data_IF_462877053975
#
_entry.id   IF_462877053975
#
_cell.length_a   1.000
_cell.length_b   1.000
_cell.length_c   1.000
_cell.angle_alpha   90.00
_cell.angle_beta   90.00
_cell.angle_gamma   90.00
#
_symmetry.space_group_name_H-M   'P 1'
#
loop_
_entity.id
_entity.type
_entity.pdbx_description
1 polymer ?
#
# COMPACT_ATOMS: atom_id res chain seq x y z
N UNK A 1 -7.39 -24.82 -5.33
CA UNK A 1 -6.78 -24.10 -4.54
C UNK A 1 -6.02 -22.73 -4.46
N UNK A 2 -6.39 -21.52 -3.96
CA UNK A 2 -6.06 -20.29 -4.12
C UNK A 2 -4.70 -19.67 -4.22
N UNK A 3 -4.28 -19.40 -5.53
CA UNK A 3 -2.82 -19.12 -6.17
C UNK A 3 -2.83 -17.74 -5.85
N UNK A 4 -2.99 -17.22 -4.68
CA UNK A 4 -2.67 -15.70 -3.99
C UNK A 4 -1.57 -15.07 -4.82
N UNK A 5 -0.45 -15.71 -5.28
CA UNK A 5 0.37 -15.09 -5.93
C UNK A 5 0.56 -14.77 -7.57
N UNK A 6 -0.45 -15.90 -7.94
CA UNK A 6 -0.90 -15.61 -9.51
C UNK A 6 -1.88 -14.74 -9.40
N UNK A 7 -2.88 -14.65 -8.67
CA UNK A 7 -3.75 -14.00 -9.05
C UNK A 7 -3.46 -12.24 -8.66
N UNK A 8 -2.15 -11.95 -7.76
CA UNK A 8 -1.49 -10.90 -7.46
C UNK A 8 -0.88 -10.51 -8.97
N UNK A 9 -0.05 -11.16 -9.34
CA UNK A 9 0.50 -10.93 -10.79
C UNK A 9 -0.51 -10.41 -11.69
N UNK A 10 -1.97 -11.18 -11.65
CA UNK A 10 -3.16 -10.58 -12.85
C UNK A 10 -3.71 -9.31 -13.05
N UNK A 11 -4.23 -9.10 -11.35
CA UNK A 11 -3.90 -7.91 -10.75
C UNK A 11 -3.13 -6.84 -10.71
N UNK A 12 -2.26 -6.78 -10.39
CA UNK A 12 -1.42 -5.72 -10.87
C UNK A 12 -1.10 -5.54 -12.54
N UNK A 13 -1.12 -6.40 -13.68
CA UNK A 13 -1.07 -6.61 -14.46
C UNK A 13 -2.42 -5.49 -15.04
N UNK A 14 -3.70 -5.61 -14.61
CA UNK A 14 -4.40 -4.81 -14.86
C UNK A 14 -4.67 -3.41 -14.25
N UNK A 15 -4.07 -3.23 -12.70
CA UNK A 15 -3.76 -1.88 -12.69
C UNK A 15 -2.68 -1.05 -13.27
N UNK A 16 -2.03 -1.66 -13.79
CA UNK A 16 -0.88 -0.97 -14.83
C UNK A 16 -1.86 -0.87 -16.15
N UNK A 17 -2.67 -1.43 -16.51
CA UNK A 17 -3.60 -1.26 -17.66
C UNK A 17 -4.85 0.01 -17.46
N UNK A 18 -4.95 0.17 -16.27
CA UNK A 18 -6.02 1.14 -15.34
C UNK A 18 -7.18 0.35 -15.65
N UNK A 19 -7.06 -0.54 -15.87
CA UNK A 19 -8.20 -1.87 -15.93
C UNK A 19 -9.55 -2.05 -14.75
N UNK A 20 -9.53 -0.92 -14.10
CA UNK A 20 -10.15 -1.30 -12.41
C UNK A 20 -11.73 -2.04 -12.45
N UNK A 21 -12.30 -2.23 -13.33
CA UNK A 21 -13.65 -2.57 -13.08
C UNK A 21 -13.43 -4.05 -13.00
N UNK A 22 -12.43 -4.65 -14.79
CA UNK A 22 -11.72 -5.75 -14.50
C UNK A 22 -11.26 -6.50 -12.99
N UNK A 23 -10.71 -5.49 -12.54
CA UNK A 23 -10.15 -5.92 -11.10
C UNK A 23 -11.06 -6.28 -10.04
N UNK A 24 -12.26 -5.45 -10.25
CA UNK A 24 -13.74 -5.49 -9.31
C UNK A 24 -14.13 -7.34 -9.61
N UNK A 25 -14.55 -7.12 -11.17
CA UNK A 25 -15.37 -8.25 -11.29
C UNK A 25 -14.74 -9.66 -11.13
N UNK A 26 -13.03 -9.43 -11.08
CA UNK A 26 -12.17 -10.64 -11.05
C UNK A 26 -11.81 -10.89 -9.40
N UNK A 27 -12.42 -9.96 -8.62
CA UNK A 27 -12.11 -10.04 -7.03
C UNK A 27 -13.68 -10.61 -6.82
N UNK A 28 -14.77 -10.02 -7.69
CA UNK A 28 -16.30 -10.98 -7.28
C UNK A 28 -16.32 -12.55 -7.23
N UNK A 29 -15.72 -12.96 -8.60
CA UNK A 29 -15.17 -14.08 -8.73
C UNK A 29 -14.99 -14.86 -7.95
N UNK A 30 -13.87 -13.91 -7.04
CA UNK A 30 -12.71 -14.82 -6.09
C UNK A 30 -13.75 -14.84 -4.97
N UNK A 31 -14.03 -13.79 -4.31
CA UNK A 31 -15.82 -14.01 -3.44
C UNK A 31 -16.57 -14.96 -3.57
N UNK A 32 -16.52 -15.11 -5.07
CA UNK A 32 -18.08 -16.55 -5.18
C UNK A 32 -17.60 -17.68 -5.19
N UNK A 33 -15.92 -18.16 -5.85
CA UNK A 33 -15.51 -19.53 -5.60
C UNK A 33 -14.64 -19.69 -4.08
N UNK A 34 -14.60 -18.95 -3.63
CA UNK A 34 -14.05 -19.16 -2.41
C UNK A 34 -14.07 -17.91 -1.26
N UNK A 35 -15.55 -18.18 -0.83
CA UNK A 35 -16.49 -17.09 0.05
C UNK A 35 -15.94 -17.03 1.51
N UNK A 36 -14.86 -18.37 1.88
CA UNK A 36 -14.20 -18.11 3.14
C UNK A 36 -12.81 -16.89 3.30
N UNK A 37 -12.22 -16.72 1.91
CA UNK A 37 -11.30 -16.02 1.54
C UNK A 37 -11.06 -14.92 1.87
N UNK A 38 -10.01 -13.82 2.60
CA UNK A 38 -10.00 -12.50 2.50
C UNK A 38 -9.85 -12.20 1.53
N UNK A 39 -9.29 -13.02 0.36
CA UNK A 39 -8.31 -12.27 -0.88
C UNK A 39 -8.92 -11.58 -1.46
N UNK A 40 -10.11 -11.65 -2.40
CA UNK A 40 -10.96 -11.15 -3.22
C UNK A 40 -11.42 -9.77 -2.40
N UNK A 41 -12.32 -10.07 -1.51
CA UNK A 41 -12.61 -8.60 -0.79
C UNK A 41 -11.31 -7.61 -0.25
N UNK A 42 -10.19 -8.15 -0.26
CA UNK A 42 -8.89 -7.58 -0.04
C UNK A 42 -8.85 -6.89 -1.29
N UNK A 43 -8.96 -7.12 -2.48
CA UNK A 43 -8.64 -6.45 -4.07
C UNK A 43 -9.96 -6.42 -4.36
N UNK A 44 -11.07 -5.91 -3.97
CA UNK A 44 -12.15 -5.11 -3.98
C UNK A 44 -11.37 -3.77 -2.81
N UNK A 45 -10.75 -3.53 -1.90
CA UNK A 45 -10.47 -3.09 -1.21
C UNK A 45 -9.50 -1.77 -1.58
N UNK A 46 -8.28 -2.57 -1.98
CA UNK A 46 -7.38 -1.98 -3.24
C UNK A 46 -7.75 -1.38 -4.09
N UNK A 47 -9.09 -2.19 -4.69
CA UNK A 47 -9.29 -1.04 -6.37
C UNK A 47 -10.09 -0.09 -5.71
N UNK A 48 -11.03 -0.27 -5.05
CA UNK A 48 -11.43 1.06 -4.08
C UNK A 48 -10.69 2.29 -3.95
N UNK A 49 -9.41 1.72 -3.21
CA UNK A 49 -8.52 3.02 -2.23
C UNK A 49 -7.80 3.37 -4.11
N UNK A 50 -7.33 2.90 -5.09
CA UNK A 50 -7.30 3.25 -6.38
C UNK A 50 -7.73 4.34 -7.08
N UNK A 51 -9.67 4.04 -6.74
CA UNK A 51 -10.22 4.91 -7.23
C UNK A 51 -10.74 5.85 -6.33
N UNK A 52 -9.91 5.98 -5.00
CA UNK A 52 -10.20 6.90 -4.43
C UNK A 52 -11.45 7.04 -3.31
N UNK A 53 -12.33 6.34 -3.63
CA UNK A 53 -13.05 5.74 -2.39
C UNK A 53 -12.78 5.38 -1.30
N UNK A 54 -12.66 6.45 -0.78
CA UNK A 54 -11.43 5.42 0.87
C UNK A 54 -13.08 5.00 1.57
N UNK A 55 -13.91 5.38 1.57
CA UNK A 55 -14.86 4.78 2.06
C UNK A 55 -15.55 3.55 1.84
N UNK A 56 -15.60 3.17 0.46
CA UNK A 56 -15.94 1.78 -0.21
C UNK A 56 -14.15 0.98 -0.20
N UNK A 57 -13.10 1.32 0.15
CA UNK A 57 -12.18 0.34 0.63
C UNK A 57 -12.32 0.31 1.80
N UNK A 58 -12.43 1.10 2.94
CA UNK A 58 -12.57 0.75 4.16
C UNK A 58 -13.18 -0.16 4.34
N UNK A 59 -14.70 -0.40 3.92
CA UNK A 59 -15.29 -1.60 4.14
C UNK A 59 -15.28 -2.62 3.99
N UNK A 60 -14.40 -2.98 2.29
CA UNK A 60 -14.50 -4.43 1.99
C UNK A 60 -12.87 -4.95 2.94
N UNK A 61 -12.17 -3.66 3.22
CA UNK A 61 -10.93 -4.15 4.35
C UNK A 61 -11.44 -4.93 5.50
N UNK A 62 -12.58 -4.12 6.28
CA UNK A 62 -13.48 -4.64 7.18
C UNK A 62 -14.14 -6.02 6.95
N UNK A 63 -14.60 -6.47 5.69
CA UNK A 63 -14.89 -7.61 5.50
C UNK A 63 -14.23 -8.51 4.78
N UNK A 64 -12.87 -7.89 4.40
CA UNK A 64 -11.54 -9.03 4.40
C UNK A 64 -11.48 -9.40 5.95
N UNK A 65 -11.35 -8.25 7.17
CA UNK A 65 -10.87 -8.95 8.57
C UNK A 65 -11.59 -9.73 8.74
N UNK A 66 -13.07 -9.85 9.00
CA UNK A 66 -13.61 -10.77 9.27
C UNK A 66 -13.55 -12.39 8.60
N UNK A 67 -12.81 -12.20 7.70
CA UNK A 67 -12.46 -13.83 7.07
C UNK A 67 -10.71 -13.78 6.85
N UNK A 68 -10.37 -13.21 7.75
CA UNK A 68 -9.07 -13.41 8.17
C UNK A 68 -8.54 -14.94 9.03
N UNK A 69 -7.51 -15.64 8.64
CA UNK A 69 -7.74 -16.84 9.22
C UNK A 69 -6.48 -16.72 10.08
N UNK A 70 -5.56 -16.10 9.95
CA UNK A 70 -4.38 -16.14 10.59
C UNK A 70 -3.72 -14.02 10.95
N UNK A 71 -2.36 -14.41 11.85
CA UNK A 71 -2.04 -12.94 12.39
C UNK A 71 -1.38 -12.28 10.91
N UNK A 72 -0.74 -13.17 9.65
CA UNK A 72 -0.11 -12.43 8.77
C UNK A 72 -1.44 -11.84 7.73
N UNK A 73 -2.31 -12.38 7.74
CA UNK A 73 -3.61 -11.65 6.88
C UNK A 73 -4.11 -10.74 7.77
N UNK A 74 -4.51 -10.76 9.10
CA UNK A 74 -4.59 -9.74 10.09
C UNK A 74 -3.96 -8.31 9.78
N UNK A 75 -2.54 -8.67 9.77
CA UNK A 75 -1.74 -7.77 9.48
C UNK A 75 -1.28 -6.93 8.59
N UNK A 76 -1.70 -7.86 7.51
CA UNK A 76 -1.55 -6.83 6.10
C UNK A 76 -2.86 -5.98 5.80
N UNK A 77 -4.05 -6.70 6.00
CA UNK A 77 -5.80 -5.70 6.34
C UNK A 77 -5.40 -4.94 6.76
N UNK A 78 -4.91 -4.72 8.48
CA UNK A 78 -4.40 -3.26 9.42
C UNK A 78 -3.64 -2.85 8.62
N UNK A 79 -2.44 -3.17 7.56
CA UNK A 79 -1.56 -2.42 7.40
C UNK A 79 -2.18 -1.61 6.00
N UNK A 80 -2.44 -2.01 5.49
CA UNK A 80 -3.63 -1.71 4.36
C UNK A 80 -4.53 -0.41 4.74
N UNK A 81 -5.28 -0.84 5.70
CA UNK A 81 -6.18 0.64 6.14
C UNK A 81 -5.34 1.22 7.00
N UNK A 82 -4.44 1.62 7.47
CA UNK A 82 -3.53 2.20 7.91
C UNK A 82 -3.35 3.57 6.53
N UNK A 83 -2.59 2.60 5.23
CA UNK A 83 -2.74 3.56 4.86
C UNK A 83 -4.03 4.65 3.67
N UNK A 84 -5.35 3.54 3.87
CA UNK A 84 -6.28 4.59 3.67
C UNK A 84 -6.39 5.66 5.09
N UNK A 85 -6.06 5.36 5.97
CA UNK A 85 -6.18 6.60 6.70
C UNK A 85 -5.36 7.46 6.87
N UNK A 86 -4.04 7.02 5.74
CA UNK A 86 -3.17 8.08 5.66
C UNK A 86 -3.26 9.13 4.87
N UNK A 87 -4.07 7.97 3.45
CA UNK A 87 -4.38 9.16 2.68
C UNK A 87 -5.57 10.36 2.85
N UNK A 88 -6.42 9.83 3.93
CA UNK A 88 -7.63 10.62 4.46
C UNK A 88 -7.18 11.55 5.88
N UNK A 89 -5.80 11.82 5.75
CA UNK A 89 -4.82 12.31 7.16
C UNK A 89 -5.63 12.55 8.71
N UNK A 90 -6.37 11.16 8.68
CA UNK A 90 -6.43 10.38 9.94
C UNK A 90 -5.15 9.87 10.44
N UNK A 91 -4.49 10.65 11.02
CA UNK A 91 -3.76 10.31 11.66
C UNK A 91 -2.97 9.63 12.93
N UNK A 92 -4.56 9.23 13.34
CA UNK A 92 -4.63 8.65 14.79
C UNK A 92 -5.40 7.25 14.57
N UNK A 93 -6.10 7.26 13.25
CA UNK A 93 -6.35 5.88 12.95
C UNK A 93 -6.02 5.60 12.05
N UNK A 94 -4.59 5.76 11.23
CA UNK A 94 -3.23 5.36 10.40
C UNK A 94 -2.38 4.76 11.84
N UNK A 95 -2.22 5.58 12.81
CA UNK A 95 -1.07 5.53 14.12
C UNK A 95 -1.56 3.98 14.31
N UNK A 96 -3.13 4.19 14.80
CA UNK A 96 -3.70 2.74 15.63
C UNK A 96 -3.81 1.32 14.59
N UNK A 97 -4.07 1.57 13.37
CA UNK A 97 -4.05 0.35 12.68
C UNK A 97 -2.70 -0.29 12.45
N UNK A 98 -1.28 0.89 12.33
CA UNK A 98 -0.26 0.69 11.86
C UNK A 98 0.51 -0.21 13.02
N UNK A 99 0.41 0.08 14.64
CA UNK A 99 0.63 -0.64 16.07
C UNK A 99 -0.65 -1.68 15.73
N UNK A 100 -1.54 -2.17 15.21
CA UNK A 100 -2.55 -3.30 15.42
C UNK A 100 -1.76 -4.07 14.51
N UNK A 101 -1.22 -3.77 12.89
CA UNK A 101 -0.48 -4.55 12.49
C UNK A 101 1.35 -4.74 12.74
N UNK A 102 1.79 -4.13 12.96
CA UNK A 102 3.28 -4.25 13.83
C UNK A 102 3.64 -5.18 14.98
N UNK A 103 2.21 -5.07 15.63
CA UNK A 103 1.99 -6.44 16.69
C UNK A 103 1.90 -7.55 16.32
N UNK A 104 1.11 -7.82 15.32
CA UNK A 104 0.56 -9.29 14.38
C UNK A 104 2.22 -9.64 13.55
N UNK A 105 2.81 -8.47 13.12
CA UNK A 105 4.04 -8.72 12.28
C UNK A 105 4.97 -7.63 12.48
N UNK A 106 5.75 -7.99 13.26
CA UNK A 106 6.93 -6.62 13.18
C UNK A 106 7.79 -6.16 11.73
N UNK A 107 7.95 -7.44 11.26
CA UNK A 107 8.50 -7.25 9.70
C UNK A 107 7.81 -6.81 9.27
N UNK A 108 6.28 -6.05 8.74
CA UNK A 108 5.43 -6.02 7.81
C UNK A 108 6.11 -4.60 7.35
N UNK A 109 6.66 -4.20 6.47
CA UNK A 109 7.43 -3.58 5.59
C UNK A 109 6.30 -1.83 5.57
N UNK A 110 4.66 -2.62 4.79
CA UNK A 110 3.52 -1.43 4.62
C UNK A 110 3.29 -0.63 5.97
N UNK A 111 3.19 -1.77 7.02
CA UNK A 111 2.69 -0.78 8.51
C UNK A 111 3.71 -0.06 9.07
N UNK A 112 5.38 0.19 8.78
CA UNK A 112 6.03 0.59 9.55
C UNK A 112 6.11 1.89 8.32
N UNK A 113 5.92 1.73 7.32
CA UNK A 113 5.91 2.82 6.62
C UNK A 113 5.09 4.03 6.70
N UNK A 114 3.29 3.25 6.71
CA UNK A 114 2.54 3.99 6.90
C UNK A 114 2.59 4.22 8.86
N UNK A 115 3.07 3.74 9.51
CA UNK A 115 3.19 4.31 10.90
C UNK A 115 4.37 5.84 10.40
N UNK A 116 5.45 5.88 9.87
CA UNK A 116 6.04 6.78 9.48
C UNK A 116 5.43 8.10 9.32
N UNK A 117 4.77 7.12 7.85
CA UNK A 117 3.95 8.92 7.28
C UNK A 117 3.43 9.86 8.63
N UNK A 118 2.37 8.87 9.40
CA UNK A 118 1.54 9.46 10.14
C UNK A 118 2.62 10.06 11.32
N UNK A 119 3.30 9.64 12.27
CA UNK A 119 4.40 9.68 12.52
C UNK A 119 4.92 11.52 12.49
N UNK A 120 5.39 11.54 10.66
CA UNK A 120 6.12 12.60 10.04
C UNK A 120 4.99 13.99 9.80
N UNK A 121 3.75 13.30 9.96
CA UNK A 121 2.70 14.87 9.86
C UNK A 121 2.21 15.15 11.62
N UNK A 122 2.50 13.98 12.49
CA UNK A 122 2.19 14.72 13.65
C UNK A 122 3.34 15.64 13.95
N UNK A 123 4.56 15.82 13.17
CA UNK A 123 5.89 16.29 14.07
C UNK A 123 6.96 15.37 14.34
N UNK A 124 6.73 14.39 14.58
CA UNK A 124 7.52 13.49 15.59
C UNK A 124 8.54 12.66 14.35
N UNK A 125 9.21 13.12 14.04
CA UNK A 125 10.09 13.99 12.98
C UNK A 125 11.39 12.36 13.29
N UNK A 126 11.87 12.63 14.81
CA UNK A 126 12.81 11.48 14.93
C UNK A 126 12.32 10.01 15.15
N UNK A 127 11.34 9.74 15.80
CA UNK A 127 10.73 8.57 15.82
C UNK A 127 10.40 8.04 14.49
N UNK A 128 10.33 8.66 13.47
CA UNK A 128 9.62 7.96 12.18
C UNK A 128 10.78 7.60 11.70
N UNK A 129 11.98 8.49 11.57
CA UNK A 129 13.15 8.47 11.04
C UNK A 129 14.34 7.30 11.79
N UNK A 130 14.02 7.15 12.81
CA UNK A 130 14.51 5.88 14.03
C UNK A 130 13.54 4.95 13.38
N UNK A 131 12.44 4.90 13.50
CA UNK A 131 12.33 3.63 13.06
C UNK A 131 12.23 3.10 11.68
N UNK A 132 12.36 3.65 10.50
CA UNK A 132 12.71 3.49 9.28
C UNK A 132 14.22 2.75 9.07
N UNK A 133 15.41 3.96 9.83
CA UNK A 133 16.41 3.44 10.27
C UNK A 133 16.75 1.93 11.11
N UNK A 134 16.42 1.59 11.82
CA UNK A 134 15.91 0.35 12.55
C UNK A 134 15.78 -0.63 11.20
N UNK A 135 14.73 -0.61 10.93
CA UNK A 135 14.32 -1.55 10.02
C UNK A 135 14.54 -1.51 8.26
N UNK A 136 15.76 -0.53 8.01
CA UNK A 136 16.47 -0.77 6.73
C UNK A 136 16.89 -1.79 5.76
N UNK A 137 17.16 -2.86 6.98
CA UNK A 137 17.20 -4.37 6.65
C UNK A 137 16.20 -5.05 5.66
N UNK A 138 14.86 -4.84 6.07
CA UNK A 138 13.24 -5.39 5.39
C UNK A 138 13.25 -4.69 4.02
N UNK A 139 13.42 -3.53 3.71
CA UNK A 139 13.14 -3.22 2.23
C UNK A 139 13.88 -3.24 1.43
N UNK A 140 13.62 -4.28 0.44
CA UNK A 140 14.40 -5.42 0.07
C UNK A 140 14.13 -4.76 -1.72
N UNK A 141 12.65 -4.27 -2.12
CA UNK A 141 12.78 -3.55 -3.43
C UNK A 141 12.71 -2.37 -3.46
N UNK A 142 13.28 -2.02 -5.05
CA UNK A 142 13.20 -0.34 -5.31
C UNK A 142 12.12 0.72 -4.74
N UNK A 143 10.80 -0.58 -4.56
CA UNK A 143 9.51 0.52 -4.76
C UNK A 143 9.77 0.86 -3.44
N UNK A 144 9.82 -0.21 -2.49
CA UNK A 144 9.62 0.41 -0.79
C UNK A 144 10.88 1.17 -0.51
N UNK A 145 11.93 1.30 -1.31
CA UNK A 145 12.74 1.75 -1.01
C UNK A 145 12.47 3.26 -1.59
N UNK A 146 11.68 3.60 -2.02
CA UNK A 146 11.80 4.56 -3.08
C UNK A 146 10.42 5.23 -1.93
N UNK A 147 9.54 4.40 -1.74
CA UNK A 147 8.44 5.02 -0.36
C UNK A 147 9.29 5.58 0.64
N UNK A 148 9.77 4.95 1.43
CA UNK A 148 10.78 5.46 2.23
C UNK A 148 11.47 6.61 2.00
N UNK A 149 12.12 6.85 1.12
CA UNK A 149 12.64 7.79 0.46
C UNK A 149 12.01 9.21 0.45
N UNK A 150 11.04 8.75 0.04
CA UNK A 150 9.65 10.08 -0.23
C UNK A 150 9.25 10.37 1.07
N UNK A 151 8.97 9.47 2.55
CA UNK A 151 8.79 9.63 3.72
C UNK A 151 9.83 10.78 4.13
N UNK A 152 11.26 10.43 3.74
CA UNK A 152 12.45 10.93 4.58
C UNK A 152 12.46 12.41 3.74
N UNK A 153 11.80 12.67 2.23
CA UNK A 153 11.79 14.00 1.58
C UNK A 153 13.24 14.16 0.98
N UNK A 154 13.83 12.77 0.92
CA UNK A 154 15.30 12.23 0.15
C UNK A 154 14.38 12.91 -1.40
N UNK A 155 14.11 13.30 -2.17
CA UNK A 155 13.80 13.48 -3.38
C UNK A 155 15.15 12.64 -4.51
N UNK A 156 15.90 12.92 -4.54
CA UNK A 156 16.90 12.56 -5.13
C UNK A 156 16.91 10.67 -5.42
N UNK A 157 17.01 9.97 -4.22
CA UNK A 157 17.13 8.77 -4.33
C UNK A 157 15.43 7.95 -4.19
N UNK A 158 14.82 9.09 -3.88
CA UNK A 158 12.99 8.71 -4.14
C UNK A 158 12.90 8.14 -5.64
N UNK A 159 13.67 9.38 -6.40
CA UNK A 159 13.53 9.78 -7.88
C UNK A 159 14.67 8.36 -8.49
N UNK A 160 15.53 7.74 -7.73
CA UNK A 160 16.37 6.77 -8.16
C UNK A 160 15.97 5.54 -8.46
N UNK A 161 15.36 5.12 -7.07
CA UNK A 161 14.72 3.92 -6.64
C UNK A 161 13.45 3.95 -7.38
N UNK A 162 12.35 4.68 -7.68
CA UNK A 162 11.29 4.76 -8.48
C UNK A 162 11.34 4.85 -10.03
N UNK A 163 12.91 5.23 -10.55
CA UNK A 163 13.00 5.16 -11.91
C UNK A 163 13.20 3.30 -11.87
N UNK A 164 13.57 2.55 -11.00
CA UNK A 164 14.20 1.30 -10.94
C UNK A 164 12.82 0.36 -10.78
N UNK A 165 12.00 0.96 -9.68
CA UNK A 165 11.18 0.36 -9.14
C UNK A 165 9.52 0.03 -10.76
N UNK A 166 9.59 1.63 -11.49
CA UNK A 166 8.46 1.28 -12.56
C UNK A 166 9.06 0.80 -13.94
N UNK A 167 10.43 0.36 -13.87
CA UNK A 167 10.61 -0.28 -15.22
C UNK A 167 10.54 -1.70 -15.26
N UNK A 168 10.82 -2.41 -13.58
CA UNK A 168 10.73 -3.70 -13.50
C UNK A 168 9.32 -3.93 -13.18
N UNK A 169 8.52 -3.16 -12.60
CA UNK A 169 6.98 -3.16 -12.43
C UNK A 169 6.32 -2.06 -12.88
N UNK A 170 5.28 -2.22 -14.30
CA UNK A 170 5.14 -1.54 -14.86
C UNK A 170 4.04 -0.73 -13.90
N UNK A 171 3.12 -1.80 -12.93
CA UNK A 171 2.07 -1.24 -12.10
C UNK A 171 2.25 0.11 -11.11
N UNK A 172 3.76 -0.58 -10.98
CA UNK A 172 3.89 0.75 -10.08
C UNK A 172 3.91 2.20 -10.72
N UNK A 173 3.52 2.99 -11.62
CA UNK A 173 3.23 3.45 -12.24
C UNK A 173 2.31 4.53 -12.13
N UNK A 174 1.13 3.47 -11.88
CA UNK A 174 0.05 3.56 -11.46
C UNK A 174 -0.21 4.03 -9.79
N UNK A 175 0.06 2.80 -9.17
CA UNK A 175 0.03 2.94 -7.69
C UNK A 175 0.42 4.25 -7.66
N UNK A 176 1.37 4.79 -7.46
CA UNK A 176 2.20 5.39 -6.55
C UNK A 176 1.38 7.12 -6.72
N UNK A 177 0.71 7.38 -8.03
CA UNK A 177 0.06 8.00 -7.97
C UNK A 177 -1.00 7.94 -6.57
N UNK A 178 -1.81 7.22 -6.14
CA UNK A 178 -2.33 7.03 -4.88
C UNK A 178 -1.74 6.51 -3.92
N UNK A 179 -0.58 6.55 -3.63
CA UNK A 179 0.35 6.34 -2.25
C UNK A 179 0.73 7.10 -1.39
N UNK A 180 0.23 7.42 -0.47
CA UNK A 180 0.45 8.28 0.43
C UNK A 180 1.76 9.08 0.70
N UNK A 181 2.45 7.58 0.66
CA UNK A 181 3.98 8.41 0.69
C UNK A 181 4.44 9.10 -0.25
N UNK A 182 3.80 9.13 -1.67
CA UNK A 182 4.40 10.15 -2.55
C UNK A 182 3.59 11.59 -2.88
N UNK A 183 2.63 12.02 -1.68
CA UNK A 183 1.75 12.58 -2.12
C UNK A 183 2.16 14.25 -2.40
N UNK A 184 3.56 14.48 -1.58
CA UNK A 184 4.57 15.59 -2.14
C UNK A 184 4.88 15.90 -3.45
N UNK A 185 4.46 14.93 -4.33
CA UNK A 185 5.87 15.14 -5.18
C UNK A 185 4.65 14.71 -6.85
N UNK A 186 3.10 14.15 -6.54
CA UNK A 186 2.64 14.31 -7.53
C UNK A 186 2.32 15.25 -8.33
N UNK A 187 2.82 16.29 -7.95
CA UNK A 187 3.05 17.38 -9.26
C UNK A 187 4.07 17.99 -9.41
N UNK A 188 5.39 17.39 -9.38
CA UNK A 188 6.50 17.37 -9.59
C UNK A 188 6.90 16.70 -11.05
N UNK A 189 8.04 17.56 -11.64
CA UNK A 189 7.93 17.11 -13.37
C UNK A 189 8.92 16.26 -13.28
N UNK A 190 9.62 15.58 -12.63
CA UNK A 190 10.87 15.29 -12.72
C UNK A 190 9.90 13.80 -12.07
N UNK A 191 8.97 14.00 -11.07
CA UNK A 191 8.31 12.53 -10.71
C UNK A 191 7.01 11.95 -11.94
N UNK A 192 6.46 12.33 -12.52
CA UNK A 192 5.79 12.59 -13.31
C UNK A 192 6.42 12.20 -14.78
N UNK A 193 7.49 12.66 -15.01
CA UNK A 193 8.62 12.55 -16.27
C UNK A 193 8.77 10.38 -16.02
N UNK A 194 8.80 10.11 -14.94
CA UNK A 194 8.75 8.70 -14.56
C UNK A 194 7.90 7.94 -14.88
N UNK A 195 6.74 8.37 -14.68
CA UNK A 195 5.26 7.66 -14.91
C UNK A 195 4.43 7.47 -16.49
N UNK A 196 5.52 8.27 -17.29
CA UNK A 196 4.83 8.07 -18.96
C UNK A 196 5.76 6.92 -19.48
N UNK A 197 4.45 6.04 -20.17
CA UNK A 197 5.26 5.09 -20.47
C UNK A 197 6.36 5.08 -22.10
#
# INVERSE_FOLDING_TARGET
MLDAEKIGMEMNALIAERRFDDILDRAEVIIEEYPESYLGRWWMARTFTLLGDNGAALHWFMEAMKKAEDEEEESKISSSMANVYNIMKDWDQSLNYSDIALALNPDNVVAIIARSIALMARGKKAEASQLLEKNNRLFKEDYQKACVAAVLKDKNKMLEHLSRAVKENPHNRVTVLYDPDFALYRKDPEFLALLKA
#
